data_IF_255106004222
#
_entry.id   IF_255106004222
#
_cell.length_a   1.000
_cell.length_b   1.000
_cell.length_c   1.000
_cell.angle_alpha   90.00
_cell.angle_beta   90.00
_cell.angle_gamma   90.00
#
_symmetry.space_group_name_H-M   'P 1'
#
loop_
_entity.id
_entity.type
_entity.pdbx_description
1 polymer ?
#
# COMPACT_ATOMS: atom_id res chain seq x y z
N UNK A 1 15.74 20.27 8.56
CA UNK A 1 14.88 19.24 9.28
C UNK A 1 13.82 18.99 8.15
N UNK A 2 12.40 19.78 8.19
CA UNK A 2 11.34 19.36 7.14
C UNK A 2 11.58 18.72 6.58
N UNK A 3 12.85 19.40 5.38
CA UNK A 3 13.45 19.22 4.19
C UNK A 3 13.35 17.66 3.65
N UNK A 4 14.40 17.11 4.87
CA UNK A 4 14.50 15.51 4.44
C UNK A 4 13.41 14.60 4.92
N UNK A 5 12.79 15.46 6.24
CA UNK A 5 11.63 14.24 6.14
C UNK A 5 10.48 14.08 4.19
N UNK A 6 10.27 15.47 3.76
CA UNK A 6 9.65 15.54 2.52
C UNK A 6 10.50 14.40 1.76
N UNK A 7 11.74 14.35 1.67
CA UNK A 7 13.07 14.23 1.05
C UNK A 7 12.69 12.51 0.75
N UNK A 8 12.50 12.12 2.34
CA UNK A 8 12.37 10.74 2.25
C UNK A 8 10.56 10.33 2.53
N UNK A 9 9.77 10.73 2.52
CA UNK A 9 8.51 10.35 3.07
C UNK A 9 8.04 10.71 0.95
N UNK A 10 8.27 11.94 0.34
CA UNK A 10 7.71 11.99 -1.25
C UNK A 10 8.43 10.94 -1.84
N UNK A 11 9.80 11.53 -1.56
CA UNK A 11 11.27 10.28 -2.40
C UNK A 11 10.96 9.08 -2.79
N UNK A 12 10.63 8.32 -1.56
CA UNK A 12 10.36 6.69 -1.73
C UNK A 12 9.08 6.39 -2.46
N UNK A 13 8.30 7.40 -1.59
CA UNK A 13 6.75 6.93 -2.11
C UNK A 13 6.53 6.88 -3.82
N UNK A 14 7.51 8.39 -4.29
CA UNK A 14 7.88 8.05 -5.64
C UNK A 14 8.39 7.16 -6.31
N UNK A 15 9.84 7.20 -5.60
CA UNK A 15 10.31 5.69 -6.57
C UNK A 15 9.62 4.50 -6.45
N UNK A 16 8.68 4.36 -5.60
CA UNK A 16 8.06 2.87 -5.42
C UNK A 16 7.39 3.20 -6.46
N UNK A 17 6.09 4.10 -6.42
CA UNK A 17 5.50 4.34 -7.38
C UNK A 17 5.94 4.14 -8.86
N UNK A 18 7.00 4.52 -9.42
CA UNK A 18 7.79 4.82 -10.44
C UNK A 18 8.12 3.24 -10.67
N UNK A 19 8.41 2.32 -9.80
CA UNK A 19 8.57 1.00 -9.80
C UNK A 19 7.79 0.00 -10.38
N UNK A 20 6.74 0.34 -9.71
CA UNK A 20 5.40 -0.02 -9.79
C UNK A 20 4.77 0.26 -11.09
N UNK A 21 5.00 1.30 -11.68
CA UNK A 21 4.63 1.80 -13.14
C UNK A 21 5.03 1.08 -13.99
N UNK A 22 6.87 1.12 -14.45
CA UNK A 22 7.55 0.29 -14.50
C UNK A 22 7.55 -1.10 -14.75
N UNK A 23 7.22 -2.03 -13.43
CA UNK A 23 6.62 -2.91 -13.75
C UNK A 23 6.35 -4.08 -14.65
N UNK A 24 5.52 -4.00 -15.37
CA UNK A 24 4.97 -4.20 -16.68
C UNK A 24 6.17 -4.36 -17.92
N UNK A 25 6.74 -3.50 -18.19
CA UNK A 25 7.17 -3.38 -19.48
C UNK A 25 9.28 -3.52 -18.73
N UNK A 26 9.12 -4.18 -17.64
CA UNK A 26 10.87 -4.17 -17.04
C UNK A 26 11.03 -5.43 -16.73
N UNK A 27 10.13 -6.02 -16.45
CA UNK A 27 10.19 -7.28 -15.75
C UNK A 27 11.05 -8.70 -16.31
N UNK A 28 11.20 -8.30 -17.70
CA UNK A 28 12.14 -9.32 -18.89
C UNK A 28 13.61 -8.94 -18.32
N UNK A 29 14.07 -7.65 -17.48
CA UNK A 29 15.35 -7.07 -16.86
C UNK A 29 15.43 -8.01 -16.06
N UNK A 30 16.74 -8.83 -15.66
CA UNK A 30 17.15 -9.65 -14.87
C UNK A 30 17.68 -8.72 -13.52
N UNK A 31 18.67 -7.28 -13.88
CA UNK A 31 19.14 -6.36 -12.94
C UNK A 31 17.90 -6.37 -12.58
N UNK A 32 16.74 -5.21 -13.31
CA UNK A 32 15.75 -4.50 -12.27
C UNK A 32 14.76 -5.82 -11.68
N UNK A 33 14.66 -7.04 -11.56
CA UNK A 33 13.78 -8.26 -11.24
C UNK A 33 14.73 -8.73 -10.21
N UNK A 34 16.26 -8.49 -9.96
CA UNK A 34 16.80 -8.32 -8.71
C UNK A 34 16.52 -7.74 -7.35
N UNK A 35 16.60 -6.32 -7.91
CA UNK A 35 16.60 -5.18 -7.13
C UNK A 35 14.92 -4.66 -6.54
N UNK A 36 14.00 -5.48 -7.18
CA UNK A 36 12.72 -4.72 -6.81
C UNK A 36 11.75 -6.23 -6.37
N UNK A 37 12.39 -7.15 -6.48
CA UNK A 37 11.76 -8.82 -5.91
C UNK A 37 11.40 -8.68 -4.65
N UNK A 38 11.62 -7.73 -3.53
CA UNK A 38 11.43 -7.33 -2.46
C UNK A 38 9.87 -6.88 -2.76
N UNK A 39 9.58 -6.17 -3.39
CA UNK A 39 8.12 -5.46 -3.52
C UNK A 39 6.97 -6.48 -4.58
N UNK A 40 7.80 -7.44 -5.20
CA UNK A 40 6.93 -8.36 -6.16
C UNK A 40 6.78 -9.38 -5.27
N UNK A 41 7.55 -10.26 -5.11
CA UNK A 41 7.72 -11.37 -4.72
C UNK A 41 6.68 -11.95 -3.54
N UNK A 42 5.60 -11.28 -2.84
CA UNK A 42 4.88 -11.50 -1.99
C UNK A 42 2.84 -11.47 -2.54
N UNK A 43 3.46 -10.41 -3.99
CA UNK A 43 2.07 -10.33 -4.71
C UNK A 43 2.03 -11.23 -5.86
N UNK A 44 0.61 -11.73 -6.58
CA UNK A 44 0.32 -12.07 -7.63
C UNK A 44 0.68 -11.33 -8.69
N UNK A 45 1.21 -11.83 -9.75
CA UNK A 45 1.46 -10.42 -11.00
C UNK A 45 0.67 -10.01 -11.64
N UNK A 46 -0.86 -10.08 -11.54
CA UNK A 46 -1.90 -10.29 -11.86
C UNK A 46 -2.32 -8.76 -11.40
N UNK A 47 -1.78 -8.78 -9.94
CA UNK A 47 -2.04 -7.46 -8.69
C UNK A 47 -0.90 -7.09 -8.31
N UNK A 48 -0.21 -7.08 -8.74
CA UNK A 48 1.65 -6.00 -8.89
C UNK A 48 1.15 -4.53 -8.17
N UNK A 49 0.22 -4.23 -8.45
CA UNK A 49 -0.37 -2.91 -8.13
C UNK A 49 -1.07 -2.49 -6.70
N UNK A 50 -1.36 -3.83 -6.27
CA UNK A 50 -1.85 -3.79 -4.52
C UNK A 50 -0.83 -3.29 -3.68
N UNK A 51 0.74 -3.46 -4.15
CA UNK A 51 1.59 -2.35 -3.36
C UNK A 51 1.43 -0.75 -3.25
N UNK A 52 1.23 -0.46 -4.23
CA UNK A 52 0.25 0.63 -4.50
C UNK A 52 -1.06 1.49 -3.61
N UNK A 53 -1.76 0.58 -3.47
CA UNK A 53 -3.17 0.32 -3.02
C UNK A 53 -2.78 0.68 -1.22
N UNK A 54 -1.54 -0.60 -0.70
CA UNK A 54 -1.19 -0.35 1.06
C UNK A 54 -0.76 1.06 0.83
N UNK A 55 0.41 1.92 0.11
CA UNK A 55 0.79 2.62 0.47
C UNK A 55 0.10 3.79 0.08
N UNK A 56 -1.12 3.84 -0.26
CA UNK A 56 -2.08 4.48 -1.01
C UNK A 56 -2.98 4.79 0.80
N UNK A 57 -3.05 3.34 1.26
CA UNK A 57 -4.02 3.68 2.35
C UNK A 57 -3.43 3.99 3.79
N UNK A 58 -1.84 3.90 3.69
CA UNK A 58 -1.02 4.50 4.64
C UNK A 58 -1.19 6.32 4.68
N UNK A 59 -1.09 6.78 3.36
CA UNK A 59 -0.99 8.51 3.24
C UNK A 59 -2.63 8.80 3.64
N UNK A 60 -3.55 8.46 3.32
CA UNK A 60 -5.18 8.91 3.27
C UNK A 60 -5.25 8.51 4.82
N UNK A 61 -4.36 7.31 5.47
CA UNK A 61 -4.72 7.30 7.32
C UNK A 61 -3.92 8.49 8.10
N UNK A 62 -2.44 8.98 7.19
CA UNK A 62 -1.99 9.76 7.84
C UNK A 62 -2.04 11.27 7.33
N UNK A 63 -3.31 11.75 6.03
CA UNK A 63 -3.55 12.60 5.82
C UNK A 63 -4.82 13.00 6.09
N UNK A 64 -5.25 11.99 5.69
CA UNK A 64 -6.88 12.19 6.60
C UNK A 64 -7.40 12.95 7.55
N UNK A 65 -6.99 12.54 8.73
CA UNK A 65 -7.33 13.40 10.17
C UNK A 65 -6.36 14.83 10.05
N UNK A 66 -5.41 14.89 9.34
CA UNK A 66 -5.23 16.44 9.67
C UNK A 66 -6.04 17.65 8.64
N UNK A 67 -7.70 17.13 8.12
CA UNK A 67 -8.09 17.93 7.72
C UNK A 67 -9.46 18.08 7.75
N UNK A 68 -9.58 17.18 9.17
CA UNK A 68 -10.69 16.52 10.06
C UNK A 68 -10.43 17.73 11.20
N UNK A 69 -11.19 18.14 11.89
CA UNK A 69 -11.04 19.16 12.71
C UNK A 69 -11.83 18.67 14.42
N UNK A 70 -12.77 17.71 14.16
CA UNK A 70 -13.43 16.63 15.23
C UNK A 70 -12.76 15.74 15.43
N UNK A 71 -12.32 15.34 16.64
CA UNK A 71 -12.08 13.94 17.32
C UNK A 71 -12.61 12.38 16.73
N UNK A 72 -14.25 12.43 17.26
CA UNK A 72 -14.68 11.18 16.33
C UNK A 72 -15.19 11.54 14.87
N UNK A 73 -14.87 12.22 14.11
CA UNK A 73 -14.79 12.23 12.75
C UNK A 73 -13.52 11.74 11.79
N UNK A 74 -12.39 11.61 12.77
CA UNK A 74 -11.16 11.27 12.76
C UNK A 74 -11.21 9.89 12.49
N UNK A 75 -12.14 8.67 13.99
CA UNK A 75 -12.16 8.44 13.95
C UNK A 75 -12.57 6.80 13.12
N UNK A 76 -14.21 8.05 13.01
CA UNK A 76 -15.18 7.49 11.60
C UNK A 76 -14.10 7.06 10.18
N UNK A 77 -13.19 7.70 10.05
CA UNK A 77 -12.55 8.13 8.43
C UNK A 77 -11.37 6.89 8.84
N UNK A 78 -10.74 6.63 9.50
CA UNK A 78 -10.17 5.51 9.92
C UNK A 78 -10.38 4.21 9.51
N UNK A 79 -11.96 3.96 10.25
CA UNK A 79 -12.60 2.89 9.99
C UNK A 79 -12.67 2.83 8.64
N UNK A 80 -13.58 4.19 8.10
CA UNK A 80 -14.09 3.73 6.71
C UNK A 80 -12.70 3.52 5.74
N UNK A 81 -11.68 3.86 5.94
CA UNK A 81 -10.55 3.76 4.96
C UNK A 81 -9.86 1.99 5.40
N UNK A 82 -10.04 1.81 6.56
CA UNK A 82 -9.63 -0.02 7.01
C UNK A 82 -10.91 -0.95 6.18
N UNK A 83 -12.69 -0.62 6.25
CA UNK A 83 -13.31 -1.31 5.78
C UNK A 83 -13.11 -1.43 4.25
N UNK A 84 -12.70 -0.38 3.69
CA UNK A 84 -12.68 -0.48 2.60
C UNK A 84 -11.51 -1.42 1.85
N UNK A 85 -10.32 -0.99 2.61
CA UNK A 85 -9.22 -2.01 2.10
C UNK A 85 -9.09 -3.22 2.64
N UNK A 86 -10.22 -3.56 3.41
CA UNK A 86 -10.14 -5.04 3.58
C UNK A 86 -11.26 -5.80 2.61
N UNK A 87 -12.40 -4.82 2.59
CA UNK A 87 -13.31 -5.12 1.19
C UNK A 87 -12.08 -5.62 0.12
N UNK A 88 -11.39 -4.61 -0.28
CA UNK A 88 -10.85 -4.69 -1.42
C UNK A 88 -9.42 -5.92 -1.27
N UNK A 89 -9.30 -6.10 -0.10
CA UNK A 89 -8.46 -7.09 0.13
C UNK A 89 -8.86 -8.68 -0.30
N UNK A 90 -10.50 -8.74 0.56
CA UNK A 90 -10.71 -9.70 -0.12
C UNK A 90 -11.76 -10.10 -1.75
N UNK A 91 -11.65 -8.59 -2.18
CA UNK A 91 -12.05 -8.77 -3.23
C UNK A 91 -11.15 -9.26 -4.42
N UNK A 92 -9.67 -8.54 -4.30
CA UNK A 92 -8.44 -8.70 -5.47
C UNK A 92 -8.08 -9.92 -4.95
N UNK A 93 -7.83 -10.21 -3.81
CA UNK A 93 -6.94 -11.39 -3.50
C UNK A 93 -5.40 -11.47 -4.21
N UNK A 94 -4.73 -10.12 -3.29
CA UNK A 94 -3.64 -10.00 -4.06
C UNK A 94 -2.41 -10.60 -3.59
N UNK A 95 -2.45 -11.27 -2.53
CA UNK A 95 -1.64 -12.26 -1.88
C UNK A 95 -1.56 -14.27 -2.67
N UNK A 96 0.01 -13.71 -3.16
CA UNK A 96 0.07 -15.27 -3.53
C UNK A 96 -1.03 -16.64 -3.04
N UNK A 97 -0.99 -16.65 -1.63
CA UNK A 97 -1.46 -17.60 -0.43
C UNK A 97 -2.70 -16.87 0.32
N UNK A 98 -3.84 -17.30 -0.10
CA UNK A 98 -5.14 -16.91 0.83
C UNK A 98 -5.05 -16.63 2.05
N UNK A 99 -3.91 -17.36 2.77
CA UNK A 99 -4.01 -17.94 3.90
C UNK A 99 -3.57 -16.27 4.65
N UNK A 100 -2.49 -15.54 3.98
CA UNK A 100 -1.80 -14.10 3.67
C UNK A 100 -2.87 -12.95 3.37
N UNK A 101 -3.91 -13.69 2.59
CA UNK A 101 -4.64 -12.37 2.85
C UNK A 101 -6.06 -12.27 4.03
N UNK A 102 -6.32 -13.94 4.68
CA UNK A 102 -6.82 -13.55 5.99
C UNK A 102 -6.62 -13.15 7.45
N UNK A 103 -4.85 -13.31 7.27
CA UNK A 103 -3.94 -12.66 8.36
C UNK A 103 -3.98 -10.99 8.26
N UNK A 104 -3.61 -10.97 7.26
CA UNK A 104 -3.56 -9.04 6.30
C UNK A 104 -5.03 -9.11 6.84
N UNK A 105 -6.35 -9.64 6.69
CA UNK A 105 -7.33 -8.83 7.19
C UNK A 105 -7.74 -8.81 8.54
N UNK A 106 -7.73 -9.91 9.21
CA UNK A 106 -7.47 -10.18 10.31
C UNK A 106 -6.41 -9.29 11.19
N UNK A 107 -5.52 -8.76 11.46
CA UNK A 107 -3.97 -8.06 11.56
C UNK A 107 -4.72 -6.28 11.39
N UNK A 108 -5.78 -5.97 10.67
CA UNK A 108 -6.55 -5.14 9.99
C UNK A 108 -7.89 -4.83 11.25
N UNK A 109 -8.36 -5.46 11.45
CA UNK A 109 -9.16 -5.74 12.33
C UNK A 109 -9.65 -6.09 14.13
N UNK A 110 -8.14 -6.60 14.15
CA UNK A 110 -7.39 -6.31 15.76
C UNK A 110 -7.05 -5.04 16.24
N UNK A 111 -7.37 -3.98 15.45
CA UNK A 111 -6.77 -2.43 16.07
C UNK A 111 -7.51 -1.88 15.79
#
# INVERSE_FOLDING_TARGET
GISAIVFWCVGFAALLLGAIYTAPRRFHVLFWRTRWTFLFIPYRPDVHWWALTKVGKGLLLSLGPLFISTSAAKIYWILIVLLVYVYLLFAFKPWRHSINTFIDGLAHLSL
#
